data_IF_614207775813
#
_entry.id   IF_614207775813
#
_cell.length_a   1.000
_cell.length_b   1.000
_cell.length_c   1.000
_cell.angle_alpha   90.00
_cell.angle_beta   90.00
_cell.angle_gamma   90.00
#
_symmetry.space_group_name_H-M   'P 1'
#
loop_
_entity.id
_entity.type
_entity.pdbx_description
1 polymer ?
#
# COMPACT_ATOMS: atom_id res chain seq x y z
N UNK A 1 -40.76 -24.13 -22.71
CA UNK A 1 -40.60 -22.80 -23.00
C UNK A 1 -41.17 -22.16 -21.60
N UNK A 2 -40.33 -22.40 -20.69
CA UNK A 2 -40.80 -20.83 -19.87
C UNK A 2 -39.70 -20.67 -19.11
N UNK A 3 -38.69 -19.32 -19.02
CA UNK A 3 -39.53 -18.07 -18.88
C UNK A 3 -39.43 -17.46 -17.67
N UNK A 4 -38.23 -17.19 -16.90
CA UNK A 4 -38.36 -15.95 -16.19
C UNK A 4 -36.10 -15.74 -15.85
N UNK A 5 -35.62 -15.51 -16.25
CA UNK A 5 -35.39 -13.92 -16.32
C UNK A 5 -34.20 -12.68 -15.39
N UNK A 6 -33.83 -13.85 -14.56
CA UNK A 6 -33.65 -13.08 -13.46
C UNK A 6 -32.06 -13.86 -13.35
N UNK A 7 -31.03 -13.13 -14.74
CA UNK A 7 -29.59 -13.34 -14.20
C UNK A 7 -29.40 -11.73 -13.22
N UNK A 8 -29.57 -12.17 -11.81
CA UNK A 8 -29.15 -10.99 -10.87
C UNK A 8 -27.94 -10.34 -11.48
N UNK A 9 -27.75 -9.30 -11.30
CA UNK A 9 -26.36 -8.71 -12.24
C UNK A 9 -25.28 -9.05 -11.15
N UNK A 10 -24.27 -8.63 -11.72
CA UNK A 10 -23.32 -8.85 -10.98
C UNK A 10 -23.60 -8.04 -9.77
N UNK A 11 -23.74 -8.59 -8.08
CA UNK A 11 -23.47 -7.56 -7.08
C UNK A 11 -22.29 -7.08 -7.22
N UNK A 12 -22.47 -5.70 -7.98
CA UNK A 12 -21.29 -4.98 -8.16
C UNK A 12 -20.93 -4.47 -6.65
N UNK A 13 -20.97 -5.34 -5.31
CA UNK A 13 -20.35 -5.03 -4.05
C UNK A 13 -18.92 -4.36 -4.46
N UNK A 14 -19.18 -3.04 -4.43
CA UNK A 14 -18.17 -2.13 -4.79
C UNK A 14 -16.92 -2.57 -3.67
N UNK A 15 -15.83 -3.24 -3.53
CA UNK A 15 -14.95 -3.40 -2.73
C UNK A 15 -14.71 -2.16 -1.91
N UNK A 16 -15.48 -1.71 -1.20
CA UNK A 16 -15.24 -0.67 0.07
C UNK A 16 -13.83 -0.69 0.93
N UNK A 17 -12.93 -1.00 -0.03
CA UNK A 17 -11.70 -0.63 0.74
C UNK A 17 -11.93 0.65 0.62
N UNK A 18 -11.98 0.99 2.59
CA UNK A 18 -11.97 2.27 2.50
C UNK A 18 -10.89 3.16 2.36
N UNK A 19 -10.55 3.94 1.68
CA UNK A 19 -9.39 5.33 1.32
C UNK A 19 -7.91 4.57 2.36
N UNK A 20 -8.26 4.27 3.58
CA UNK A 20 -7.33 3.50 4.48
C UNK A 20 -6.56 1.98 3.73
N UNK A 21 -7.74 1.27 3.96
CA UNK A 21 -7.07 0.23 3.36
C UNK A 21 -6.46 0.32 2.05
N UNK A 22 -6.74 1.13 0.93
CA UNK A 22 -6.45 1.57 -0.03
C UNK A 22 -4.79 1.64 0.44
N UNK A 23 -4.80 3.07 0.94
CA UNK A 23 -3.44 3.11 1.37
C UNK A 23 -2.52 2.64 2.02
N UNK A 24 -2.81 1.53 2.98
CA UNK A 24 -2.42 0.26 3.95
C UNK A 24 -1.59 -0.54 2.47
N UNK A 25 -2.78 -0.87 1.47
CA UNK A 25 -2.51 -1.79 0.33
C UNK A 25 -0.73 -1.19 -0.38
N UNK A 26 -1.36 -0.11 -0.93
CA UNK A 26 -0.14 0.73 -1.65
C UNK A 26 1.53 0.87 -0.84
N UNK A 27 0.95 1.22 0.52
CA UNK A 27 2.35 1.67 1.33
C UNK A 27 2.88 -0.04 1.44
N UNK A 28 2.27 -1.46 2.00
CA UNK A 28 3.26 -2.69 1.59
C UNK A 28 3.68 -2.62 0.50
N UNK A 29 3.52 -2.58 -0.34
CA UNK A 29 3.83 -2.81 -1.73
C UNK A 29 4.87 -1.96 -2.34
N UNK A 30 4.86 -1.03 -1.44
CA UNK A 30 6.12 -0.17 -1.98
C UNK A 30 6.84 -0.11 -0.85
N UNK A 31 6.80 -0.38 0.51
CA UNK A 31 7.75 -1.56 1.87
C UNK A 31 8.44 -2.30 0.93
N UNK A 32 7.69 -3.25 0.43
CA UNK A 32 8.96 -4.26 -0.24
C UNK A 32 9.45 -3.88 -1.42
N UNK A 33 9.60 -3.12 -2.44
CA UNK A 33 9.83 -2.30 -3.69
C UNK A 33 11.42 -1.64 -3.07
N UNK A 34 10.65 -0.74 -2.05
CA UNK A 34 11.92 0.05 -1.01
C UNK A 34 12.88 -0.64 -0.33
N UNK A 35 12.70 -1.52 0.24
CA UNK A 35 13.24 -2.65 1.38
C UNK A 35 14.82 -2.97 0.67
N UNK A 36 15.66 -2.10 1.61
CA UNK A 36 16.95 -1.81 1.46
C UNK A 36 17.54 -0.92 0.34
N UNK A 37 16.54 0.20 0.15
CA UNK A 37 16.99 1.51 -0.21
C UNK A 37 17.26 2.49 0.99
N UNK A 38 18.41 3.72 0.56
CA UNK A 38 18.40 4.24 1.47
C UNK A 38 17.29 5.21 1.82
N UNK A 39 17.12 5.61 2.94
CA UNK A 39 15.92 6.85 3.62
C UNK A 39 15.42 7.91 2.43
N UNK A 40 16.76 8.19 1.84
CA UNK A 40 16.48 9.56 1.02
C UNK A 40 15.64 9.20 -0.37
N UNK A 41 16.05 8.48 -0.67
CA UNK A 41 15.32 7.27 -1.94
C UNK A 41 13.83 6.78 -1.30
N UNK A 42 13.87 6.34 -0.54
CA UNK A 42 12.51 5.78 0.42
C UNK A 42 11.57 7.32 0.35
N UNK A 43 11.88 8.19 0.81
CA UNK A 43 11.15 9.21 1.33
C UNK A 43 10.46 10.18 -0.14
N UNK A 44 11.53 10.36 -1.37
CA UNK A 44 11.44 10.76 -2.74
C UNK A 44 10.46 9.92 -3.37
N UNK A 45 10.52 8.47 -3.39
CA UNK A 45 8.89 7.70 -3.39
C UNK A 45 7.82 7.60 -3.10
N UNK A 46 7.84 7.41 -1.97
CA UNK A 46 7.00 7.47 -1.17
C UNK A 46 5.66 9.45 -1.76
N UNK A 47 6.64 10.02 -1.76
CA UNK A 47 6.20 11.67 -1.60
C UNK A 47 5.26 11.17 -3.26
N UNK A 48 6.31 10.86 -4.53
CA UNK A 48 5.76 10.55 -5.44
C UNK A 48 4.43 10.08 -5.79
N UNK A 49 4.70 8.83 -5.02
CA UNK A 49 3.54 7.73 -5.08
C UNK A 49 2.12 8.24 -4.28
N UNK A 50 2.49 8.83 -3.17
CA UNK A 50 1.08 9.75 -2.28
C UNK A 50 0.64 11.06 -3.20
N UNK A 51 1.50 11.88 -3.78
CA UNK A 51 0.84 12.52 -4.67
C UNK A 51 0.23 11.87 -6.66
N UNK A 52 1.21 11.40 -7.02
CA UNK A 52 -0.07 10.23 -8.01
C UNK A 52 -1.26 9.54 -7.45
N UNK A 53 -0.89 8.98 -6.08
CA UNK A 53 -2.13 8.83 -5.86
C UNK A 53 -3.51 9.84 -5.25
N UNK A 54 -3.05 10.90 -5.22
CA UNK A 54 -3.96 12.19 -5.47
C UNK A 54 -4.09 12.14 -3.16
N UNK A 55 -2.98 11.45 -2.50
CA UNK A 55 -3.16 11.65 -1.30
C UNK A 55 -2.38 12.62 -1.07
N UNK A 56 -2.71 13.63 0.30
CA UNK A 56 -1.60 14.53 1.03
C UNK A 56 -0.99 13.71 1.84
N UNK A 57 0.01 13.42 2.24
CA UNK A 57 0.59 12.71 3.48
C UNK A 57 1.85 13.89 3.96
N UNK A 58 1.29 14.50 5.31
CA UNK A 58 2.49 15.71 6.00
C UNK A 58 4.02 14.96 5.92
N UNK A 59 4.88 15.76 5.96
CA UNK A 59 5.80 15.44 5.45
C UNK A 59 7.26 14.58 6.85
N UNK A 60 6.61 14.59 7.92
CA UNK A 60 6.56 14.23 9.11
C UNK A 60 5.94 12.85 8.73
N UNK A 61 5.06 12.64 8.34
CA UNK A 61 4.81 11.16 8.24
C UNK A 61 5.28 10.55 7.69
N UNK A 62 5.93 11.04 6.39
CA UNK A 62 6.53 10.06 5.27
C UNK A 62 7.79 10.31 5.85
N UNK A 63 8.60 10.75 6.39
CA UNK A 63 9.93 10.89 7.35
C UNK A 63 9.69 9.73 8.14
N UNK A 64 8.53 9.13 8.82
CA UNK A 64 8.52 8.39 10.07
C UNK A 64 8.18 6.96 8.91
N UNK A 65 7.35 6.91 7.85
CA UNK A 65 7.70 5.79 7.09
C UNK A 65 8.76 5.12 5.87
N UNK A 66 9.73 6.24 5.41
CA UNK A 66 10.58 6.39 5.08
C UNK A 66 11.52 5.29 5.76
N UNK A 67 12.15 5.84 7.15
CA UNK A 67 12.75 5.31 8.06
C UNK A 67 12.35 4.53 8.69
N UNK A 68 11.19 3.84 8.61
CA UNK A 68 10.49 2.41 8.86
C UNK A 68 11.25 1.82 7.71
N UNK A 69 10.84 1.92 6.82
CA UNK A 69 10.95 1.02 5.60
C UNK A 69 12.57 1.04 5.21
N UNK A 70 13.57 2.10 5.58
CA UNK A 70 15.00 1.66 5.36
C UNK A 70 15.55 1.27 6.21
N UNK A 71 14.58 1.01 6.93
CA UNK A 71 15.15 0.92 8.70
C UNK A 71 14.50 -1.22 8.70
N UNK A 72 13.79 -1.78 7.61
CA UNK A 72 13.22 -3.18 7.41
C UNK A 72 14.82 -3.30 6.91
N UNK A 73 15.35 -4.01 7.40
CA UNK A 73 16.94 -4.79 7.37
C UNK A 73 16.17 -5.88 6.49
N UNK A 74 16.62 -5.83 4.90
CA UNK A 74 16.46 -7.21 4.20
C UNK A 74 16.62 -8.79 5.30
N UNK A 75 17.61 -8.57 5.92
CA UNK A 75 18.13 -9.75 7.03
C UNK A 75 16.48 -10.28 8.08
N UNK A 76 16.12 -9.02 8.69
CA UNK A 76 15.13 -8.72 10.08
C UNK A 76 14.13 -10.38 9.76
N UNK A 77 13.61 -10.14 8.36
CA UNK A 77 12.55 -11.33 7.82
C UNK A 77 13.05 -12.10 8.59
N UNK A 78 14.50 -12.66 8.39
CA UNK A 78 15.07 -13.74 8.39
C UNK A 78 15.78 -14.42 10.06
N UNK A 79 15.18 -13.85 10.52
CA UNK A 79 15.45 -14.11 12.34
C UNK A 79 14.33 -14.96 13.21
N UNK A 80 12.84 -14.45 12.34
CA UNK A 80 12.18 -15.43 13.13
C UNK A 80 11.85 -16.80 12.82
N UNK A 81 12.61 -18.01 12.47
CA UNK A 81 12.56 -19.12 12.44
C UNK A 81 13.64 -19.58 13.32
N UNK A 82 12.77 -19.65 14.37
CA UNK A 82 13.31 -20.90 15.69
C UNK A 82 12.38 -21.63 16.99
#
# INVERSE_FOLDING_TARGET
MNGDGTQSEPIQDQHSQSDEDKVAGILAQEEADLAGHSELQVLDALRERFADAGHTVSEEALHEHARRIAGLDPNDFSSKTR
#
